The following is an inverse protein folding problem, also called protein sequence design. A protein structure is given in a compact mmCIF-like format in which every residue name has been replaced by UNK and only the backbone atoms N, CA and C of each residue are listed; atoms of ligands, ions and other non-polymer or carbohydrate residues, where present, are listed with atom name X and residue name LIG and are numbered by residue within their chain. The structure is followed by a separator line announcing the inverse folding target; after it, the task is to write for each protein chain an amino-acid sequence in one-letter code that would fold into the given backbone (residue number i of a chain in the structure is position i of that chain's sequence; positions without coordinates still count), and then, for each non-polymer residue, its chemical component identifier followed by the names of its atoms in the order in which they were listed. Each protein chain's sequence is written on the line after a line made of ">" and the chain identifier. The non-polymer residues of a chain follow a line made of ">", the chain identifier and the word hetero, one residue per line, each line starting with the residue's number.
data_IF_105915244283
#
_entry.id   IF_105915244283
#
_cell.length_a   1.000
_cell.length_b   1.000
_cell.length_c   1.000
_cell.angle_alpha   90.00
_cell.angle_beta   90.00
_cell.angle_gamma   90.00
#
_symmetry.space_group_name_H-M   'P 1'
#
loop_
_entity.id
_entity.type
_entity.pdbx_description
1 polymer ?
#
# COMPACT_ATOMS: atom_id res chain seq x y z
N UNK A 1 23.04 21.85 -1.42
CA UNK A 1 21.40 21.95 -0.92
C UNK A 1 20.97 22.35 -1.39
N UNK A 2 19.70 20.83 -2.01
CA UNK A 2 19.08 21.06 -2.37
C UNK A 2 17.46 20.89 -1.16
N UNK A 3 16.83 21.85 -1.64
CA UNK A 3 15.46 21.79 -1.01
C UNK A 3 14.26 21.27 -1.54
N UNK A 4 14.43 19.82 -0.85
CA UNK A 4 13.17 18.83 -1.57
C UNK A 4 11.92 19.52 -1.16
N UNK A 5 11.40 20.06 -2.52
CA UNK A 5 9.78 20.65 -1.93
C UNK A 5 9.03 19.63 -1.03
N UNK A 6 8.92 20.65 0.00
CA UNK A 6 7.78 19.52 1.10
C UNK A 6 6.37 19.52 0.46
N UNK A 7 5.99 19.27 -0.75
CA UNK A 7 4.59 19.40 -1.17
C UNK A 7 3.98 17.84 -1.77
N UNK A 8 5.03 17.02 -1.65
CA UNK A 8 4.70 15.98 -2.67
C UNK A 8 4.22 14.49 -2.55
N UNK A 9 3.71 14.09 -0.77
CA UNK A 9 3.11 13.29 -0.75
C UNK A 9 1.64 13.16 -0.06
N UNK A 10 0.82 14.10 -0.16
CA UNK A 10 -0.26 14.91 0.53
C UNK A 10 -1.41 14.20 0.05
N UNK A 11 -1.29 13.22 -1.66
CA UNK A 11 -2.79 12.60 -1.84
C UNK A 11 -2.93 11.25 -1.74
N UNK A 12 -2.00 10.19 -1.24
CA UNK A 12 -2.75 9.10 -0.91
C UNK A 12 -3.36 9.01 -0.07
N UNK A 13 -3.60 9.85 0.99
CA UNK A 13 -4.17 9.61 2.77
C UNK A 13 -5.69 9.32 2.39
N UNK A 14 -6.23 10.53 1.55
CA UNK A 14 -7.53 10.67 1.95
C UNK A 14 -8.96 9.04 1.83
N UNK A 15 -8.39 7.81 1.36
CA UNK A 15 -8.95 6.86 0.99
C UNK A 15 -9.56 6.15 2.78
N UNK A 16 -8.69 6.05 3.46
CA UNK A 16 -8.87 5.04 4.89
C UNK A 16 -10.01 5.70 5.37
N UNK A 17 -11.00 6.63 4.84
CA UNK A 17 -12.45 6.64 5.44
C UNK A 17 -13.56 6.61 5.27
N UNK A 18 -13.73 5.97 4.09
CA UNK A 18 -14.81 5.43 3.28
C UNK A 18 -14.96 4.10 3.38
N UNK A 19 -14.66 3.08 4.21
CA UNK A 19 -14.96 2.13 4.09
C UNK A 19 -16.25 1.20 5.00
N UNK A 20 -17.02 2.48 4.58
CA UNK A 20 -18.53 2.32 5.74
C UNK A 20 -19.62 2.09 4.47
N UNK A 21 -19.75 1.61 3.22
CA UNK A 21 -20.65 1.12 2.79
C UNK A 21 -20.52 0.33 1.82
N UNK A 22 -19.69 -1.03 1.38
CA UNK A 22 -19.99 -1.70 0.45
C UNK A 22 -20.79 -2.74 0.41
N UNK A 23 -21.71 -2.45 -0.28
CA UNK A 23 -23.11 -2.94 -0.33
C UNK A 23 -22.77 -4.86 -0.69
N UNK A 24 -22.84 -5.88 0.20
CA UNK A 24 -22.29 -7.14 0.18
C UNK A 24 -23.33 -7.45 -1.23
N UNK A 25 -22.78 -7.57 -2.41
CA UNK A 25 -23.38 -8.64 -3.52
C UNK A 25 -23.20 -10.16 -2.81
N UNK A 26 -23.76 -11.08 -2.88
CA UNK A 26 -23.55 -12.40 -2.04
C UNK A 26 -22.28 -12.81 -3.28
N UNK A 27 -21.24 -13.12 -3.17
CA UNK A 27 -19.94 -13.64 -4.01
C UNK A 27 -20.07 -15.53 -3.54
N UNK A 28 -21.27 -15.84 -4.64
CA UNK A 28 -21.49 -16.86 -3.99
C UNK A 28 -20.29 -18.33 -4.74
N UNK A 29 -19.13 -17.15 -5.40
CA UNK A 29 -18.39 -17.90 -5.78
C UNK A 29 -16.88 -17.38 -5.89
N UNK A 30 -15.84 -17.87 -5.10
CA UNK A 30 -14.01 -17.44 -4.52
C UNK A 30 -13.61 -16.70 -5.74
N UNK A 31 -13.59 -15.52 -5.64
CA UNK A 31 -12.90 -14.98 -6.67
C UNK A 31 -11.42 -15.37 -6.62
N UNK A 32 -11.19 -15.29 -8.71
CA UNK A 32 -9.77 -15.91 -8.92
C UNK A 32 -8.64 -15.17 -7.98
N UNK A 33 -7.14 -15.61 -8.01
CA UNK A 33 -6.48 -14.73 -8.11
C UNK A 33 -6.36 -13.87 -8.34
N UNK A 34 -5.77 -13.36 -8.01
CA UNK A 34 -5.11 -11.74 -9.01
C UNK A 34 -4.28 -11.10 -8.79
N UNK A 35 -3.71 -11.23 -10.47
CA UNK A 35 -2.22 -10.55 -10.70
C UNK A 35 -2.16 -9.00 -10.47
N UNK A 36 -1.10 -8.65 -9.94
CA UNK A 36 -0.85 -7.25 -9.87
C UNK A 36 0.66 -6.54 -10.31
N UNK A 37 0.22 -5.66 -11.29
CA UNK A 37 1.86 -5.12 -11.77
C UNK A 37 1.83 -3.81 -11.65
N UNK A 38 2.97 -3.26 -11.28
CA UNK A 38 3.30 -1.32 -10.63
C UNK A 38 4.65 -1.22 -11.14
N UNK A 39 4.76 -0.07 -11.33
CA UNK A 39 6.31 0.58 -12.28
C UNK A 39 6.73 -0.17 -13.06
N UNK A 40 5.75 0.00 -14.37
CA UNK A 40 5.89 -0.69 -15.45
C UNK A 40 6.41 -2.17 -15.30
N UNK A 41 5.93 -3.03 -14.52
CA UNK A 41 6.54 -4.59 -14.24
C UNK A 41 7.12 -4.89 -13.59
N UNK A 42 8.23 -3.90 -12.91
CA UNK A 42 9.66 -3.85 -11.57
C UNK A 42 8.78 -4.97 -10.52
N UNK A 43 7.53 -3.93 -10.22
CA UNK A 43 7.18 -4.39 -9.14
C UNK A 43 5.59 -5.51 -9.27
N UNK A 44 5.87 -7.09 -9.19
CA UNK A 44 4.75 -7.74 -9.31
C UNK A 44 4.31 -8.74 -7.78
N UNK A 45 2.78 -9.15 -7.86
CA UNK A 45 2.74 -10.07 -6.96
C UNK A 45 1.53 -10.52 -7.57
N UNK A 46 0.99 -11.50 -6.86
CA UNK A 46 -0.63 -12.37 -7.05
C UNK A 46 -1.42 -12.13 -5.68
N UNK A 47 -2.16 -11.94 -5.79
CA UNK A 47 -3.17 -11.87 -4.44
C UNK A 47 -4.11 -13.34 -4.68
N UNK A 48 -4.12 -13.91 -3.82
CA UNK A 48 -4.47 -15.36 -3.58
C UNK A 48 -6.33 -15.29 -3.92
N UNK A 49 -6.84 -16.23 -4.02
CA UNK A 49 -8.37 -16.63 -4.47
C UNK A 49 -9.00 -16.19 -3.26
N UNK A 50 -10.09 -15.06 -3.62
CA UNK A 50 -11.12 -14.57 -2.66
C UNK A 50 -10.98 -13.03 -2.96
N UNK A 51 -10.28 -12.23 -3.24
CA UNK A 51 -9.83 -10.70 -3.28
C UNK A 51 -10.97 -10.62 -4.49
N UNK A 52 -11.71 -9.27 -4.86
CA UNK A 52 -12.38 -8.62 -5.36
C UNK A 52 -11.94 -7.31 -5.84
N UNK A 53 -11.34 -7.20 -7.11
CA UNK A 53 -10.74 -6.05 -7.48
C UNK A 53 -12.03 -5.01 -7.71
N UNK A 54 -11.22 -3.75 -7.44
CA UNK A 54 -12.60 -2.60 -7.44
C UNK A 54 -11.29 -1.17 -7.94
N UNK A 55 -11.31 -0.94 -8.80
CA UNK A 55 -11.05 -0.08 -9.33
C UNK A 55 -11.07 1.63 -8.85
N UNK A 56 -10.08 1.90 -8.23
CA UNK A 56 -9.88 3.70 -7.45
C UNK A 56 -10.33 4.73 -8.35
N UNK A 57 -10.88 5.65 -8.73
CA UNK A 57 -11.21 6.65 -9.60
C UNK A 57 -10.06 7.47 -10.06
N UNK A 58 -9.11 7.76 -10.99
CA UNK A 58 -8.13 8.61 -10.80
C UNK A 58 -8.18 9.87 -10.73
N UNK A 59 -7.56 10.23 -9.79
CA UNK A 59 -7.81 12.00 -9.17
C UNK A 59 -7.00 12.85 -10.24
N UNK A 60 -6.67 14.59 -10.00
CA UNK A 60 -6.36 14.87 -10.82
C UNK A 60 -4.72 14.99 -10.33
N UNK A 61 -4.29 14.53 -9.85
CA UNK A 61 -2.96 14.12 -9.96
C UNK A 61 -2.37 13.16 -10.79
N UNK A 62 -3.02 12.40 -11.27
CA UNK A 62 -3.06 11.19 -11.96
C UNK A 62 -2.79 10.17 -11.12
N UNK A 63 -2.89 10.02 -10.05
CA UNK A 63 -2.50 8.53 -9.27
C UNK A 63 -3.98 7.78 -9.70
N UNK A 64 -3.43 6.87 -10.02
CA UNK A 64 -4.21 5.20 -10.00
C UNK A 64 -4.00 3.87 -9.22
N UNK A 65 -5.13 3.51 -9.32
CA UNK A 65 -4.86 2.80 -7.88
C UNK A 65 -6.19 1.41 -8.07
N UNK A 66 -6.28 -0.04 -7.54
CA UNK A 66 -7.22 -0.66 -7.09
C UNK A 66 -7.52 -1.06 -5.69
N UNK A 67 -8.47 -1.54 -5.21
CA UNK A 67 -9.04 -1.36 -3.84
C UNK A 67 -9.86 -3.15 -4.18
N UNK A 68 -8.74 -3.85 -3.38
CA UNK A 68 -9.16 -5.69 -3.06
C UNK A 68 -9.29 -5.75 -1.85
N UNK A 69 -10.77 -6.19 -1.83
CA UNK A 69 -11.41 -6.93 -0.65
C UNK A 69 -11.47 -8.08 -0.74
N UNK A 70 -11.06 -9.14 0.56
CA UNK A 70 -11.79 -10.01 0.79
C UNK A 70 -12.44 -10.83 1.98
N UNK A 71 -13.93 -10.53 1.33
CA UNK A 71 -14.87 -10.67 3.20
C UNK A 71 -14.74 -11.81 3.55
N UNK A 72 -14.22 -12.71 3.20
CA UNK A 72 -14.29 -14.19 4.49
C UNK A 72 -12.90 -13.92 5.27
N UNK A 73 -11.87 -13.03 5.12
CA UNK A 73 -10.67 -12.71 6.20
C UNK A 73 -10.94 -11.38 6.17
N UNK A 74 -12.15 -10.56 5.82
CA UNK A 74 -11.91 -9.56 6.33
C UNK A 74 -10.75 -8.53 6.37
N UNK A 75 -9.97 -8.70 5.20
CA UNK A 75 -8.46 -8.33 4.67
C UNK A 75 -8.90 -7.20 3.19
N UNK A 76 -8.32 -5.94 3.56
CA UNK A 76 -8.38 -5.15 2.14
C UNK A 76 -6.99 -4.68 1.72
N UNK A 77 -6.60 -4.99 0.67
CA UNK A 77 -5.33 -4.78 -0.40
C UNK A 77 -5.48 -3.57 -0.87
N UNK A 78 -4.97 -2.23 -0.86
CA UNK A 78 -4.78 -1.07 -1.69
C UNK A 78 -3.43 -0.92 -2.17
N UNK A 79 -3.41 -0.64 -3.73
CA UNK A 79 -2.53 -1.21 -5.10
C UNK A 79 -2.42 0.23 -5.17
N UNK A 80 -1.99 1.43 -5.16
CA UNK A 80 -1.77 2.74 -6.15
C UNK A 80 -0.56 3.45 -6.45
N UNK A 81 -0.70 4.00 -7.72
CA UNK A 81 0.95 4.31 -7.94
C UNK A 81 0.52 5.50 -8.13
N UNK A 82 1.53 6.31 -8.33
CA UNK A 82 1.54 8.05 -8.70
C UNK A 82 2.83 8.35 -9.63
N UNK A 83 2.48 9.31 -9.99
CA UNK A 83 3.87 9.77 -10.46
C UNK A 83 4.57 10.67 -9.62
N UNK A 84 5.80 10.87 -9.37
CA UNK A 84 6.66 11.50 -8.54
C UNK A 84 6.49 12.85 -8.89
N UNK A 85 6.18 13.84 -8.03
CA UNK A 85 5.98 15.23 -8.24
C UNK A 85 7.62 15.60 -8.10
N UNK A 86 7.56 17.34 -8.89
CA UNK A 86 8.91 17.68 -9.31
C UNK A 86 9.57 17.05 -10.16
N UNK A 87 9.39 16.26 -11.02
CA UNK A 87 9.77 15.29 -12.31
C UNK A 87 11.46 14.67 -11.60
N UNK A 88 11.29 14.88 -10.42
CA UNK A 88 12.20 13.69 -9.79
C UNK A 88 12.65 12.12 -10.29
N UNK A 89 14.12 11.73 -10.93
CA UNK A 89 13.51 10.34 -11.22
C UNK A 89 14.36 9.46 -10.17
N UNK A 90 13.82 8.46 -9.15
CA UNK A 90 13.92 8.24 -8.53
C UNK A 90 14.74 6.92 -9.24
N UNK A 91 16.04 6.05 -8.43
CA UNK A 91 16.36 5.09 -8.52
C UNK A 91 16.09 3.30 -7.89
N UNK A 92 15.90 2.77 -8.62
CA UNK A 92 15.24 1.72 -7.54
C UNK A 92 15.00 1.25 -6.52
N UNK A 93 16.51 1.27 -5.57
CA UNK A 93 16.80 0.83 -4.33
C UNK A 93 17.23 2.76 -3.93
N UNK A 94 16.47 3.19 -4.59
CA UNK A 94 16.36 4.88 -3.71
C UNK A 94 16.42 4.97 -2.11
N UNK A 95 17.11 4.71 -1.28
CA UNK A 95 17.03 4.45 0.25
C UNK A 95 16.77 5.87 0.57
N UNK A 96 17.35 6.83 -0.04
CA UNK A 96 17.08 8.31 0.65
C UNK A 96 15.57 8.54 0.17
N UNK A 97 15.14 8.67 -1.07
CA UNK A 97 13.74 8.60 -1.07
C UNK A 97 12.82 8.22 -0.49
N UNK A 98 12.89 6.84 -0.38
CA UNK A 98 12.24 5.96 0.47
C UNK A 98 11.88 5.89 2.02
N UNK A 99 13.18 6.64 2.59
CA UNK A 99 13.25 7.35 3.80
C UNK A 99 12.35 8.61 3.89
N UNK A 100 12.42 9.96 3.50
CA UNK A 100 11.73 10.51 3.16
C UNK A 100 10.44 10.27 3.05
N UNK A 101 10.29 9.28 2.10
CA UNK A 101 8.46 8.80 1.93
C UNK A 101 7.99 8.51 3.34
N UNK A 102 8.29 7.69 3.68
CA UNK A 102 8.40 6.52 5.25
C UNK A 102 7.90 7.76 6.00
N UNK A 103 8.77 8.62 6.08
CA UNK A 103 8.33 9.89 7.55
C UNK A 103 6.87 10.33 6.95
N UNK A 104 7.22 11.26 5.84
CA UNK A 104 6.13 12.09 5.31
C UNK A 104 5.02 11.12 5.54
N UNK A 105 4.79 9.79 5.14
CA UNK A 105 3.93 8.90 5.49
C UNK A 105 3.32 8.91 6.72
N UNK A 106 4.41 8.60 7.46
CA UNK A 106 3.68 7.88 8.96
C UNK A 106 3.61 9.16 9.91
N UNK A 107 4.29 10.23 9.46
CA UNK A 107 3.22 11.35 9.72
C UNK A 107 1.92 12.28 9.48
N UNK A 108 1.67 11.30 8.51
CA UNK A 108 0.26 11.91 7.92
C UNK A 108 -0.97 10.73 8.60
N UNK A 109 -0.01 9.71 8.76
CA UNK A 109 -1.27 9.05 9.29
C UNK A 109 -1.26 9.05 10.53
N UNK A 110 -0.34 9.57 11.56
CA UNK A 110 -0.42 9.58 12.81
C UNK A 110 -1.74 10.99 13.02
N UNK A 111 -1.71 11.64 11.63
CA UNK A 111 -2.22 13.15 11.94
C UNK A 111 -4.03 12.48 11.26
N UNK A 112 -4.16 11.57 10.77
CA UNK A 112 -5.45 11.17 9.84
C UNK A 112 -6.11 10.37 10.93
N UNK A 113 -5.40 9.24 11.96
CA UNK A 113 -5.50 7.71 12.92
C UNK A 113 -5.40 8.14 13.75
N UNK A 114 -6.51 9.02 15.38
CA UNK A 114 -6.01 9.39 16.32
C UNK A 114 -4.80 8.39 17.33
N UNK A 115 -5.42 7.21 16.51
CA UNK A 115 -4.47 5.70 17.84
C UNK A 115 -3.67 5.22 16.76
N UNK A 116 -3.06 5.64 15.70
CA UNK A 116 -1.55 4.88 15.15
C UNK A 116 -0.89 4.81 15.27
N UNK A 117 -0.23 3.67 15.53
CA UNK A 117 1.24 3.32 16.02
C UNK A 117 2.04 2.49 15.62
N UNK A 118 2.96 3.54 15.27
CA UNK A 118 4.10 2.97 13.91
C UNK A 118 4.33 1.49 15.40
N UNK A 119 4.67 0.16 14.34
CA UNK A 119 5.16 -0.74 15.56
C UNK A 119 6.68 -1.17 14.59
N UNK A 120 7.08 -0.94 13.46
CA UNK A 120 8.51 -1.27 12.61
C UNK A 120 8.30 -0.61 11.43
N UNK A 121 9.39 -0.04 11.10
CA UNK A 121 10.12 0.05 10.03
C UNK A 121 10.91 -0.75 9.23
N UNK A 122 11.57 -1.33 7.78
CA UNK A 122 12.46 -1.96 7.66
C UNK A 122 12.52 -1.54 6.24
N UNK A 123 13.66 -1.80 6.05
CA UNK A 123 14.34 -1.86 4.64
C UNK A 123 14.38 -2.99 4.01
N UNK A 124 13.74 -3.47 2.29
CA UNK A 124 13.97 -5.02 1.44
C UNK A 124 14.40 -4.81 0.51
N UNK A 125 15.07 -5.32 -0.07
CA UNK A 125 15.15 -5.72 -1.46
C UNK A 125 14.54 -6.86 -2.37
N UNK A 126 13.64 -6.42 -2.51
CA UNK A 126 12.73 -7.45 -3.76
C UNK A 126 13.85 -8.43 -4.79
N UNK A 127 13.97 -9.58 -4.08
CA UNK A 127 14.97 -10.86 -4.61
C UNK A 127 14.51 -10.64 -6.58
N UNK A 128 15.44 -10.80 -7.45
CA UNK A 128 15.39 -10.60 -8.71
C UNK A 128 15.03 -9.88 -9.37
N UNK A 129 14.34 -8.45 -9.04
CA UNK A 129 14.37 -7.12 -9.74
C UNK A 129 15.46 -6.44 -8.91
N UNK A 130 15.90 -6.37 -7.90
CA UNK A 130 16.38 -5.38 -7.07
C UNK A 130 16.31 -4.59 -6.57
N UNK A 131 14.58 -4.33 -7.11
CA UNK A 131 14.56 -3.24 -6.33
C UNK A 131 13.81 -3.05 -4.66
N UNK A 132 14.24 -1.69 -3.92
CA UNK A 132 14.09 -1.08 -2.73
C UNK A 132 12.35 -1.39 -2.45
N UNK A 133 12.14 -1.67 -1.55
CA UNK A 133 10.83 -1.40 -0.85
C UNK A 133 11.14 -1.08 0.65
N UNK A 134 10.14 0.46 1.42
CA UNK A 134 10.21 0.72 2.46
C UNK A 134 9.09 -0.09 3.15
N UNK A 135 9.33 -1.23 4.11
CA UNK A 135 7.90 -1.16 4.87
C UNK A 135 7.96 -0.88 6.12
N UNK A 136 6.57 0.09 6.41
CA UNK A 136 5.96 0.49 7.80
C UNK A 136 4.74 -0.77 8.38
N UNK A 137 5.03 -1.45 9.33
CA UNK A 137 3.81 -2.14 10.12
C UNK A 137 3.56 -1.29 11.31
N UNK A 138 2.11 -1.31 10.75
CA UNK A 138 1.56 -0.57 12.20
C UNK A 138 0.37 -0.68 12.93
N UNK A 139 -0.59 -0.17 13.86
CA UNK A 139 -1.85 -0.44 14.23
C UNK A 139 -2.67 0.85 14.40
N UNK A 140 -3.92 0.51 13.77
CA UNK A 140 -4.92 1.81 14.19
C UNK A 140 -6.26 1.02 14.03
N UNK A 141 -7.02 2.38 14.25
CA UNK A 141 -9.05 1.95 14.25
C UNK A 141 -9.06 2.34 13.09
N UNK A 142 -9.67 1.26 12.10
CA UNK A 142 -10.02 1.63 10.80
C UNK A 142 -11.64 0.43 10.65
N UNK A 143 -12.15 1.21 10.01
CA UNK A 143 -13.50 0.42 9.52
C UNK A 143 -14.22 -0.22 11.00
N UNK A 144 -14.41 0.30 11.87
CA UNK A 144 -14.85 0.09 13.63
C UNK A 144 -14.58 -0.80 14.05
N UNK A 145 -13.02 -1.40 13.70
CA UNK A 145 -12.10 -1.84 15.05
C UNK A 145 -10.25 -1.91 14.95
N UNK A 146 -9.85 -2.22 15.41
CA UNK A 146 -8.08 -2.18 15.56
C UNK A 146 -7.92 -3.46 14.39
N UNK A 147 -7.53 -2.68 13.47
CA UNK A 147 -6.71 -3.65 12.33
C UNK A 147 -4.56 -3.41 12.45
N UNK A 148 -4.41 -4.24 11.95
CA UNK A 148 -2.72 -4.77 11.52
C UNK A 148 -2.69 -3.70 10.39
N UNK A 149 -1.91 -3.22 9.79
CA UNK A 149 -1.81 -2.39 8.78
C UNK A 149 -0.23 -2.57 8.50
N UNK A 150 -0.10 -3.15 7.05
CA UNK A 150 1.27 -3.03 6.48
C UNK A 150 1.32 -2.25 5.36
N UNK A 151 2.35 -0.81 5.32
CA UNK A 151 2.57 -0.22 4.11
C UNK A 151 3.66 -0.22 3.54
N UNK A 152 4.15 -0.70 2.27
CA UNK A 152 4.96 -1.18 1.54
C UNK A 152 5.45 -0.14 0.47
N UNK A 153 6.59 0.93 0.41
CA UNK A 153 6.22 1.65 -0.25
C UNK A 153 7.31 1.15 -1.46
N UNK A 154 7.44 1.48 -2.64
CA UNK A 154 8.64 1.40 -4.27
C UNK A 154 8.65 2.39 -4.75
N UNK A 155 10.15 3.26 -5.46
CA UNK A 155 10.15 3.77 -6.06
C UNK A 155 10.87 3.70 -7.48
N UNK A 156 10.54 3.74 -8.59
CA UNK A 156 11.55 3.50 -9.86
C UNK A 156 10.97 4.43 -11.12
N UNK A 157 11.94 5.09 -11.75
CA UNK A 157 12.05 6.52 -12.32
C UNK A 157 11.11 7.54 -11.44
N UNK A 158 10.47 8.10 -12.68
CA UNK A 158 9.16 8.64 -12.35
C UNK A 158 8.15 8.58 -11.38
N UNK A 159 8.00 7.53 -11.18
CA UNK A 159 6.96 6.42 -10.41
C UNK A 159 6.97 5.87 -9.09
N UNK A 160 5.79 6.53 -8.56
CA UNK A 160 6.10 5.55 -6.72
C UNK A 160 4.99 4.54 -6.80
N UNK A 161 5.22 3.33 -6.45
CA UNK A 161 3.85 2.78 -5.42
C UNK A 161 3.78 2.43 -4.28
N UNK A 162 2.49 2.43 -4.02
CA UNK A 162 1.92 2.22 -2.48
C UNK A 162 0.81 1.02 -2.42
N UNK A 163 1.46 0.13 -1.39
CA UNK A 163 0.99 -1.14 -1.28
C UNK A 163 0.35 -0.96 0.47
N UNK A 164 -0.70 -0.60 0.46
CA UNK A 164 -1.17 -1.14 1.79
C UNK A 164 -2.07 -2.49 2.35
N UNK A 165 -1.52 -3.36 3.16
CA UNK A 165 -2.31 -4.40 3.74
C UNK A 165 -2.96 -3.94 5.14
N UNK A 166 -4.00 -4.52 4.94
CA UNK A 166 -4.79 -4.14 5.87
C UNK A 166 -5.65 -5.01 6.61
N UNK A 167 -5.74 -5.55 7.67
CA UNK A 167 -6.12 -6.72 8.34
C UNK A 167 -6.59 -6.55 9.64
N UNK A 168 -7.97 -7.09 10.27
CA UNK A 168 -7.89 -7.98 11.55
C UNK A 168 -6.54 -7.87 12.01
N UNK A 169 -6.64 -7.53 13.84
CA UNK A 169 -5.40 -7.42 14.44
C UNK A 169 -5.71 -8.81 14.83
N UNK A 170 -7.07 -9.91 14.93
CA UNK A 170 -7.16 -11.29 15.15
C UNK A 170 -6.44 -12.08 14.07
N UNK A 171 -6.18 -11.50 13.04
CA UNK A 171 -5.56 -12.53 11.76
C UNK A 171 -4.22 -12.01 11.43
N UNK A 172 -3.11 -11.91 12.85
CA UNK A 172 -2.32 -11.41 12.52
C UNK A 172 -1.00 -12.96 11.48
N UNK A 173 -1.42 -13.94 11.84
CA UNK A 173 -0.89 -14.92 10.85
C UNK A 173 -1.79 -15.16 9.44
N UNK A 174 -2.22 -14.62 8.86
CA UNK A 174 -2.72 -14.21 7.52
C UNK A 174 -2.42 -13.48 7.23
N UNK A 175 -2.54 -11.90 7.58
CA UNK A 175 -1.98 -10.81 7.61
C UNK A 175 -0.28 -10.89 6.79
N UNK A 176 0.88 -11.68 8.19
CA UNK A 176 1.97 -12.14 7.81
C UNK A 176 2.40 -12.63 6.66
N UNK A 177 1.41 -13.74 6.36
CA UNK A 177 1.75 -14.72 5.09
C UNK A 177 1.08 -13.82 3.60
N UNK A 178 0.27 -13.00 3.99
CA UNK A 178 0.39 -11.92 2.35
C UNK A 178 0.92 -11.24 2.19
N UNK A 179 1.70 -10.25 3.52
CA UNK A 179 2.54 -9.23 3.37
C UNK A 179 4.20 -10.16 2.53
N UNK A 180 4.34 -10.89 3.16
CA UNK A 180 5.93 -12.12 2.91
C UNK A 180 5.30 -12.53 1.19
N UNK A 181 3.95 -12.81 0.72
CA UNK A 181 3.61 -13.21 -0.49
C UNK A 181 3.86 -12.21 -1.34
N UNK A 182 3.18 -10.49 -1.09
CA UNK A 182 3.39 -9.40 -1.57
C UNK A 182 5.00 -8.96 -1.82
N UNK A 183 5.36 -9.34 -0.69
CA UNK A 183 6.99 -9.05 -0.92
C UNK A 183 8.27 -9.86 -1.38
N UNK A 184 7.27 -11.24 -1.89
CA UNK A 184 8.83 -11.98 -2.54
C UNK A 184 8.36 -11.69 -4.22
N UNK A 185 7.27 -11.27 -4.38
CA UNK A 185 7.10 -11.19 -5.78
C UNK A 185 6.43 -12.07 -6.63
N UNK A 186 5.76 -13.08 -5.44
CA UNK A 186 4.96 -14.25 -6.52
C UNK A 186 3.77 -14.09 -6.27
#
# INVERSE_FOLDING_TARGET
>A
MSLLSKKAVVLLLAMAASLGALNAQAAKETAPAQSVSMLGGKFKFTLPKGFVANPLPADATGASGTLYTNETTKTVVIAAENTIPGGVNAKDDDGEFLDATASDFATHQAKALPDFTKLSEKSITQKGTGLGLRQIDSIATQGGGKTLDTTLMAASGKRMALIQVISRLSDNAGHEALVKQIVSGK
#
